data_IF_071287108647
#
_entry.id   IF_071287108647
#
_cell.length_a   1.000
_cell.length_b   1.000
_cell.length_c   1.000
_cell.angle_alpha   90.00
_cell.angle_beta   90.00
_cell.angle_gamma   90.00
#
_symmetry.space_group_name_H-M   'P 1'
#
loop_
_entity.id
_entity.type
_entity.pdbx_description
1 polymer ?
#
# COMPACT_ATOMS: atom_id res chain seq x y z
N UNK A 1 -23.46 -1.36 -6.55
CA UNK A 1 -22.48 -1.37 -5.01
C UNK A 1 -21.76 0.06 -4.74
N UNK A 2 -22.45 0.66 -4.55
CA UNK A 2 -21.35 2.38 -4.12
C UNK A 2 -20.43 1.69 -2.71
N UNK A 3 -19.60 2.46 -3.00
CA UNK A 3 -18.90 1.99 -1.86
C UNK A 3 -18.10 3.46 -1.47
N UNK A 4 -18.09 3.28 -0.17
CA UNK A 4 -17.65 5.26 0.13
C UNK A 4 -16.31 4.38 0.78
N UNK A 5 -15.46 5.70 0.56
CA UNK A 5 -14.19 5.43 1.89
C UNK A 5 -13.79 7.23 1.33
N UNK A 6 -12.50 7.14 2.46
CA UNK A 6 -11.88 8.54 2.56
C UNK A 6 -12.79 10.06 2.23
N UNK A 7 -14.04 10.20 2.89
CA UNK A 7 -14.13 11.82 2.96
C UNK A 7 -14.62 11.47 5.25
N UNK A 8 -13.87 12.34 5.92
CA UNK A 8 -14.60 12.29 7.46
C UNK A 8 -15.21 13.50 7.26
N UNK A 9 -15.68 13.66 8.36
CA UNK A 9 -16.79 15.06 8.64
C UNK A 9 -17.56 15.08 7.54
N UNK A 10 -17.08 16.77 7.50
CA UNK A 10 -18.28 17.39 6.58
C UNK A 10 -18.13 16.77 4.89
N UNK A 11 -17.20 16.11 4.73
CA UNK A 11 -17.46 15.90 3.19
C UNK A 11 -18.36 13.56 3.04
N UNK A 12 -18.37 13.30 4.03
CA UNK A 12 -19.14 12.33 4.57
C UNK A 12 -20.46 12.31 5.22
N UNK A 13 -21.07 13.14 5.49
CA UNK A 13 -22.27 13.46 6.48
C UNK A 13 -23.44 14.96 5.56
N UNK A 14 -22.00 15.24 5.06
CA UNK A 14 -22.82 16.94 4.18
C UNK A 14 -22.28 17.80 5.44
N UNK A 15 -22.67 18.98 5.19
CA UNK A 15 -22.51 20.05 6.71
C UNK A 15 -23.22 21.48 5.36
N UNK A 16 -23.86 22.19 6.59
CA UNK A 16 -24.03 23.66 6.12
C UNK A 16 -23.47 24.61 6.17
N UNK A 17 -23.32 25.53 5.11
CA UNK A 17 -22.46 26.44 5.03
C UNK A 17 -23.06 27.46 5.96
N UNK A 18 -21.75 28.52 6.44
CA UNK A 18 -22.43 29.18 7.54
C UNK A 18 -22.96 30.61 7.17
N UNK A 19 -22.07 31.00 6.37
CA UNK A 19 -22.62 32.27 5.53
C UNK A 19 -23.86 32.37 4.76
N UNK A 20 -23.94 31.27 3.65
CA UNK A 20 -24.88 31.40 2.67
C UNK A 20 -26.03 30.51 3.55
N UNK A 21 -26.09 29.49 4.56
CA UNK A 21 -27.53 28.86 5.00
C UNK A 21 -27.49 28.12 3.96
N UNK A 22 -27.10 27.70 3.21
CA UNK A 22 -26.97 26.45 2.20
C UNK A 22 -26.38 25.00 2.43
N UNK A 23 -27.66 24.02 2.22
CA UNK A 23 -26.92 22.36 2.67
C UNK A 23 -26.05 22.31 1.67
N UNK A 24 -24.90 21.42 1.80
CA UNK A 24 -24.18 20.83 0.98
C UNK A 24 -24.20 19.41 1.33
N UNK A 25 -24.61 18.85 0.16
CA UNK A 25 -24.36 17.12 0.41
C UNK A 25 -22.75 16.51 0.57
N UNK A 26 -23.35 15.43 1.59
CA UNK A 26 -21.80 14.62 1.45
C UNK A 26 -21.94 13.58 1.00
N UNK A 27 -21.22 12.16 0.77
CA UNK A 27 -20.93 11.05 -0.04
C UNK A 27 -22.51 10.59 0.20
N UNK A 28 -22.53 10.01 1.87
CA UNK A 28 -23.16 9.35 2.60
C UNK A 28 -24.95 9.66 2.32
N UNK A 29 -25.44 11.03 2.26
CA UNK A 29 -26.56 11.63 1.59
C UNK A 29 -26.78 11.76 0.07
N UNK A 30 -25.61 11.87 -0.14
CA UNK A 30 -26.00 11.68 -1.99
C UNK A 30 -26.37 10.25 -1.99
N UNK A 31 -25.17 9.70 -1.35
CA UNK A 31 -25.81 7.77 -1.80
C UNK A 31 -27.48 7.40 -0.94
N UNK A 32 -27.97 7.96 0.06
CA UNK A 32 -29.18 7.73 0.83
C UNK A 32 -29.84 7.99 0.18
N UNK A 33 -29.93 9.10 -0.66
CA UNK A 33 -31.10 9.59 -1.82
C UNK A 33 -31.50 8.73 -2.79
N UNK A 34 -30.14 8.48 -3.63
CA UNK A 34 -30.16 7.55 -4.34
C UNK A 34 -30.69 5.97 -4.37
N UNK A 35 -30.39 5.64 -2.80
CA UNK A 35 -30.58 3.98 -2.74
C UNK A 35 -32.43 4.22 -2.53
N UNK A 36 -33.18 5.01 -2.08
CA UNK A 36 -34.26 5.35 -1.14
C UNK A 36 -35.37 5.52 -2.43
N UNK A 37 -34.55 5.49 -4.07
CA UNK A 37 -35.60 6.08 -5.19
C UNK A 37 -36.00 4.53 -5.77
N UNK A 38 -35.04 3.63 -5.51
CA UNK A 38 -35.34 2.04 -5.76
C UNK A 38 -35.49 0.90 -4.71
N UNK A 39 -36.78 0.53 -3.99
CA UNK A 39 -36.79 -0.19 -3.11
C UNK A 39 -37.57 -1.79 -3.67
N UNK A 40 -37.33 -1.86 -4.69
CA UNK A 40 -37.63 -3.11 -5.40
C UNK A 40 -36.23 -4.08 -5.57
N UNK A 41 -34.88 -3.23 -4.93
CA UNK A 41 -33.75 -3.64 -4.97
C UNK A 41 -32.62 -3.79 -3.50
N UNK A 42 -32.43 -4.96 -3.18
CA UNK A 42 -31.50 -5.13 -2.44
C UNK A 42 -29.92 -4.22 -2.45
N UNK A 43 -30.36 -3.41 -1.17
CA UNK A 43 -28.67 -2.18 -1.43
C UNK A 43 -28.04 -2.66 -0.61
N UNK A 44 -26.73 -2.84 -0.60
CA UNK A 44 -25.64 -2.11 0.80
C UNK A 44 -24.91 -1.55 0.76
N UNK A 45 -25.14 -0.11 1.58
CA UNK A 45 -24.05 0.76 1.48
C UNK A 45 -22.26 0.43 2.90
N UNK A 46 -21.83 0.31 2.30
CA UNK A 46 -20.31 -0.23 2.56
C UNK A 46 -19.29 1.18 3.01
N UNK A 47 -18.99 1.06 4.12
CA UNK A 47 -18.06 2.02 4.95
C UNK A 47 -16.91 0.88 5.00
N UNK A 48 -15.60 1.06 3.69
CA UNK A 48 -14.41 0.17 4.49
C UNK A 48 -13.53 1.23 5.30
N UNK A 49 -13.13 1.20 6.10
CA UNK A 49 -12.85 2.82 6.72
C UNK A 49 -12.40 2.49 8.08
N UNK A 50 -11.86 3.47 9.10
CA UNK A 50 -11.31 3.13 10.19
C UNK A 50 -12.36 4.10 10.75
N UNK A 51 -13.14 3.54 12.04
CA UNK A 51 -13.98 4.14 12.80
C UNK A 51 -13.57 5.15 13.48
N UNK A 52 -14.18 6.26 12.77
CA UNK A 52 -14.30 7.61 14.09
C UNK A 52 -15.50 7.90 14.92
N UNK A 53 -15.35 7.94 16.48
CA UNK A 53 -16.74 8.13 17.15
C UNK A 53 -17.24 9.58 16.68
N UNK A 54 -16.76 10.35 15.82
CA UNK A 54 -17.93 11.71 15.28
C UNK A 54 -18.51 11.15 14.46
N UNK A 55 -18.06 10.45 13.67
CA UNK A 55 -19.27 10.01 11.99
C UNK A 55 -19.82 9.22 12.17
N UNK A 56 -19.70 7.84 13.37
CA UNK A 56 -20.25 6.68 13.53
C UNK A 56 -21.72 7.52 14.63
N UNK A 57 -21.37 8.13 15.46
CA UNK A 57 -22.49 8.71 16.15
C UNK A 57 -23.65 9.39 15.54
N UNK A 58 -23.23 9.99 14.38
CA UNK A 58 -24.40 10.78 13.32
C UNK A 58 -25.47 9.37 12.92
N UNK A 59 -24.58 7.96 12.71
CA UNK A 59 -25.23 6.90 12.16
C UNK A 59 -26.06 6.08 13.42
N UNK A 60 -26.24 6.31 14.59
CA UNK A 60 -26.74 5.75 15.51
C UNK A 60 -28.29 5.39 15.06
N UNK A 61 -29.03 6.44 14.76
CA UNK A 61 -30.39 6.48 14.52
C UNK A 61 -30.56 6.06 13.99
N UNK A 62 -29.73 5.49 12.47
CA UNK A 62 -30.15 4.76 11.35
C UNK A 62 -29.61 3.20 11.64
N UNK A 63 -28.52 3.10 12.08
CA UNK A 63 -28.52 1.70 12.65
C UNK A 63 -29.64 0.77 14.14
N UNK A 64 -30.26 1.84 14.30
CA UNK A 64 -31.50 1.58 15.49
C UNK A 64 -32.69 0.92 14.85
N UNK A 65 -33.66 0.56 15.40
CA UNK A 65 -34.82 0.72 15.14
C UNK A 65 -35.76 1.36 14.16
N UNK A 66 -34.91 2.33 14.16
CA UNK A 66 -35.84 3.70 13.44
C UNK A 66 -34.83 3.71 12.32
N UNK A 67 -34.36 3.56 11.73
CA UNK A 67 -33.43 3.21 10.16
C UNK A 67 -33.75 4.64 9.99
N UNK A 68 -33.37 5.44 10.35
CA UNK A 68 -33.60 6.88 9.86
C UNK A 68 -32.41 8.35 10.07
N UNK A 69 -31.65 8.13 9.00
CA UNK A 69 -30.91 9.32 8.75
C UNK A 69 -31.27 10.84 9.20
N UNK A 70 -30.65 11.52 10.23
CA UNK A 70 -31.02 12.86 10.32
C UNK A 70 -30.02 13.85 10.22
N UNK A 71 -30.13 14.61 9.21
CA UNK A 71 -29.07 15.40 8.72
C UNK A 71 -29.11 16.82 9.48
N UNK A 72 -28.15 18.00 9.89
CA UNK A 72 -28.36 18.99 10.86
C UNK A 72 -29.22 20.12 10.24
N UNK A 73 -29.54 20.21 9.17
CA UNK A 73 -30.10 21.08 8.35
C UNK A 73 -31.94 20.24 8.77
N UNK A 74 -32.00 19.54 9.50
CA UNK A 74 -33.39 19.24 10.22
C UNK A 74 -34.58 17.93 8.92
N UNK A 75 -33.63 17.66 7.90
CA UNK A 75 -34.41 16.65 7.19
C UNK A 75 -33.74 15.30 7.52
N UNK A 76 -34.83 14.44 7.16
CA UNK A 76 -34.60 13.19 7.49
C UNK A 76 -35.15 12.04 6.64
N UNK A 77 -33.93 11.07 6.42
CA UNK A 77 -34.09 10.25 5.33
C UNK A 77 -34.30 8.61 5.68
N UNK A 78 -35.19 8.46 5.74
CA UNK A 78 -35.97 6.76 6.18
C UNK A 78 -35.46 5.66 5.25
N UNK A 79 -34.71 4.80 5.80
CA UNK A 79 -34.36 3.46 4.87
C UNK A 79 -35.32 2.22 5.32
N UNK A 80 -35.39 1.96 3.77
CA UNK A 80 -36.32 0.66 4.06
C UNK A 80 -35.78 -0.78 4.44
N UNK A 81 -36.04 -1.47 4.80
CA UNK A 81 -35.88 -2.78 5.14
C UNK A 81 -34.55 -3.37 4.26
N UNK A 82 -34.96 -3.33 2.85
CA UNK A 82 -33.96 -3.50 1.42
C UNK A 82 -32.41 -2.86 1.84
N UNK A 83 -32.48 -1.93 2.90
CA UNK A 83 -30.64 -1.46 2.76
C UNK A 83 -29.94 -1.83 4.05
N UNK A 84 -29.17 -2.67 3.59
CA UNK A 84 -28.14 -2.98 4.72
C UNK A 84 -26.62 -2.20 4.97
N UNK A 85 -26.16 -1.96 6.25
CA UNK A 85 -24.86 -1.09 6.26
C UNK A 85 -24.14 -2.29 6.65
N UNK A 86 -22.56 -2.08 5.96
CA UNK A 86 -21.56 -3.24 6.32
C UNK A 86 -20.30 -2.53 6.27
N UNK A 87 -19.74 -2.45 7.46
CA UNK A 87 -18.57 -1.41 7.76
C UNK A 87 -17.40 -2.48 8.13
N UNK A 88 -16.19 -2.28 7.13
CA UNK A 88 -14.72 -3.14 7.26
C UNK A 88 -14.06 -2.14 8.21
N UNK A 89 -13.90 -2.71 9.12
CA UNK A 89 -12.96 -1.91 9.78
C UNK A 89 -11.60 -2.72 10.56
N UNK A 90 -10.26 -2.32 10.75
CA UNK A 90 -9.24 -2.90 11.46
C UNK A 90 -9.58 -3.31 13.18
N UNK A 91 -9.81 -1.94 13.68
CA UNK A 91 -10.32 -2.23 14.64
C UNK A 91 -11.50 -1.59 15.32
N UNK A 92 -12.24 -1.68 16.61
CA UNK A 92 -12.95 -1.15 17.05
C UNK A 92 -12.69 -0.63 18.41
N UNK A 93 -11.33 -0.10 18.30
CA UNK A 93 -10.85 0.42 19.83
C UNK A 93 -11.68 2.22 20.40
N UNK A 94 -11.85 2.59 19.02
CA UNK A 94 -12.52 3.91 19.55
C UNK A 94 -14.23 4.01 19.04
N UNK A 95 -14.63 2.53 18.92
CA UNK A 95 -16.43 2.53 18.84
C UNK A 95 -16.96 2.58 20.35
N UNK A 96 -18.14 3.44 20.17
CA UNK A 96 -18.75 3.19 21.73
C UNK A 96 -19.51 1.59 21.52
N UNK A 97 -19.61 1.41 23.03
CA UNK A 97 -19.97 -0.56 23.13
C UNK A 97 -21.43 0.02 22.80
N UNK A 98 -22.19 1.19 22.54
CA UNK A 98 -23.50 1.32 22.10
C UNK A 98 -23.59 1.27 20.91
N UNK A 99 -22.65 1.54 20.31
CA UNK A 99 -22.67 1.50 18.47
C UNK A 99 -22.72 -0.10 18.27
N UNK A 100 -21.37 -0.29 18.88
CA UNK A 100 -20.94 -2.03 18.62
C UNK A 100 -22.37 -2.96 19.09
N UNK A 101 -22.90 -2.68 20.33
CA UNK A 101 -24.57 -3.06 20.51
C UNK A 101 -25.46 -3.61 19.59
N UNK A 102 -25.72 -2.58 18.07
CA UNK A 102 -26.56 -2.41 17.04
C UNK A 102 -26.23 -2.61 16.21
N UNK A 103 -24.85 -3.39 15.89
CA UNK A 103 -24.28 -4.11 14.84
C UNK A 103 -24.18 -5.88 14.71
N UNK A 104 -24.48 -6.45 13.69
CA UNK A 104 -23.88 -8.05 13.45
C UNK A 104 -22.68 -7.43 13.48
N UNK A 105 -21.99 -8.34 14.57
CA UNK A 105 -20.29 -8.50 14.17
C UNK A 105 -19.72 -9.80 13.86
N UNK A 106 -19.03 -9.96 12.75
CA UNK A 106 -18.28 -10.76 12.02
C UNK A 106 -16.51 -10.76 12.49
N UNK A 107 -16.13 -11.68 13.16
CA UNK A 107 -14.50 -11.31 13.50
C UNK A 107 -13.81 -12.69 12.79
N UNK A 108 -13.13 -12.03 11.84
CA UNK A 108 -11.54 -13.24 11.32
C UNK A 108 -10.98 -13.15 12.16
N UNK A 109 -10.47 -13.85 12.54
CA UNK A 109 -8.83 -14.13 12.94
C UNK A 109 -7.38 -14.28 11.72
N UNK A 110 -6.64 -13.81 12.86
CA UNK A 110 -5.18 -14.81 11.89
C UNK A 110 -5.31 -15.70 11.19
N UNK A 111 -5.63 -16.40 12.42
CA UNK A 111 -5.46 -17.53 12.43
C UNK A 111 -6.10 -18.65 11.38
N UNK A 112 -7.14 -18.18 10.86
CA UNK A 112 -8.47 -18.57 10.00
C UNK A 112 -7.76 -18.23 8.48
N UNK A 113 -6.19 -17.49 8.30
CA UNK A 113 -6.11 -17.44 7.13
C UNK A 113 -4.68 -18.57 6.58
N UNK A 114 -5.02 -19.33 6.02
CA UNK A 114 -4.01 -20.08 5.88
C UNK A 114 -2.92 -19.40 4.51
N UNK A 115 -1.67 -19.66 4.76
CA UNK A 115 -0.61 -18.86 3.60
C UNK A 115 -0.81 -20.30 2.24
N UNK A 116 -0.92 -21.36 3.23
CA UNK A 116 -0.70 -22.41 1.84
C UNK A 116 -2.00 -22.00 1.10
N UNK A 117 -3.03 -21.83 1.36
CA UNK A 117 -4.30 -21.65 0.11
C UNK A 117 -4.12 -20.55 -0.57
N UNK A 118 -3.70 -19.49 -0.14
CA UNK A 118 -2.92 -18.21 -1.18
C UNK A 118 -2.30 -18.52 -1.61
N UNK A 119 -1.20 -19.20 -1.30
CA UNK A 119 0.39 -19.71 -2.32
C UNK A 119 -0.41 -20.57 -3.24
N UNK A 120 -1.65 -21.44 -3.07
CA UNK A 120 -1.77 -22.45 -3.89
C UNK A 120 -2.54 -22.02 -4.97
N UNK A 121 -3.07 -20.87 -4.65
CA UNK A 121 -4.44 -19.59 -5.72
C UNK A 121 -2.79 -18.85 -6.41
N UNK A 122 -2.11 -18.24 -5.78
CA UNK A 122 -1.10 -17.63 -6.65
C UNK A 122 -0.13 -18.56 -7.68
N UNK A 123 0.20 -19.32 -7.16
CA UNK A 123 0.28 -21.07 -8.19
C UNK A 123 -0.29 -21.03 -9.43
N UNK A 124 -1.57 -21.34 -9.14
CA UNK A 124 -2.42 -21.78 -10.41
C UNK A 124 -2.61 -20.67 -11.35
N UNK A 125 -2.70 -19.07 -11.05
CA UNK A 125 -2.54 -18.10 -11.70
C UNK A 125 -1.05 -18.22 -12.61
N UNK A 126 -0.28 -18.82 -12.62
CA UNK A 126 1.34 -18.74 -13.43
C UNK A 126 1.41 -20.09 -13.27
N UNK A 127 0.87 -20.94 -13.59
CA UNK A 127 1.28 -22.72 -13.62
C UNK A 127 1.38 -22.72 -15.40
N UNK A 128 1.03 -22.54 -16.18
CA UNK A 128 0.48 -22.00 -17.76
C UNK A 128 2.06 -21.59 -18.27
N UNK A 129 2.41 -20.80 -17.79
CA UNK A 129 3.52 -19.46 -17.97
C UNK A 129 4.91 -20.08 -17.19
N UNK A 130 5.02 -21.08 -16.00
CA UNK A 130 6.05 -21.24 -15.69
C UNK A 130 5.80 -22.85 -14.95
N UNK A 131 6.20 -23.63 -15.67
CA UNK A 131 5.29 -25.57 -15.39
C UNK A 131 6.71 -25.65 -14.02
N UNK A 132 7.68 -25.39 -13.61
CA UNK A 132 8.49 -26.01 -12.82
C UNK A 132 8.57 -25.36 -11.16
N UNK A 133 7.79 -23.99 -11.40
CA UNK A 133 7.44 -22.96 -10.49
C UNK A 133 6.96 -23.42 -9.08
N UNK A 134 5.85 -24.50 -9.56
CA UNK A 134 4.74 -25.16 -7.92
C UNK A 134 6.00 -25.85 -7.25
N UNK A 135 6.67 -26.59 -8.18
CA UNK A 135 7.92 -27.53 -7.37
C UNK A 135 9.39 -26.92 -6.25
N UNK A 136 9.49 -25.84 -7.04
CA UNK A 136 9.99 -24.59 -6.43
C UNK A 136 9.52 -23.92 -5.32
N UNK A 137 8.20 -23.62 -4.91
CA UNK A 137 7.74 -23.15 -3.88
C UNK A 137 7.39 -24.60 -2.87
N UNK A 138 6.95 -25.61 -3.16
CA UNK A 138 6.85 -26.49 -2.75
C UNK A 138 7.88 -26.97 -1.52
N UNK A 139 8.96 -27.21 -2.17
CA UNK A 139 10.43 -27.49 -1.70
C UNK A 139 10.82 -26.01 -1.02
N UNK A 140 10.98 -24.97 -0.90
CA UNK A 140 11.72 -23.55 -0.18
C UNK A 140 10.47 -22.74 0.28
N UNK A 141 9.39 -22.44 -0.25
CA UNK A 141 8.94 -21.22 0.09
C UNK A 141 8.13 -21.40 1.62
N UNK A 142 7.79 -22.23 1.86
CA UNK A 142 7.12 -22.34 3.32
C UNK A 142 8.00 -22.47 4.47
N UNK A 143 9.07 -23.16 4.05
CA UNK A 143 9.94 -23.32 5.54
C UNK A 143 10.58 -21.71 5.50
N UNK A 144 10.84 -21.11 4.55
CA UNK A 144 11.47 -19.63 4.72
C UNK A 144 10.62 -18.93 5.27
N UNK A 145 9.11 -19.26 4.85
CA UNK A 145 8.25 -18.20 5.36
C UNK A 145 8.12 -18.45 6.93
N UNK A 146 7.89 -19.53 7.26
CA UNK A 146 7.85 -19.91 8.30
C UNK A 146 8.92 -19.46 9.34
N UNK A 147 10.24 -19.26 8.73
CA UNK A 147 11.04 -18.80 9.59
C UNK A 147 11.15 -17.17 9.50
N UNK A 148 10.51 -16.46 8.93
CA UNK A 148 10.58 -15.15 9.08
C UNK A 148 9.17 -14.51 9.86
N UNK A 149 8.49 -15.60 10.06
CA UNK A 149 7.32 -15.36 11.31
C UNK A 149 7.93 -15.78 12.17
N UNK A 150 8.68 -16.64 12.54
CA UNK A 150 9.11 -17.02 13.86
C UNK A 150 10.38 -15.90 14.35
N UNK A 151 11.18 -15.38 13.15
CA UNK A 151 12.12 -14.39 13.63
C UNK A 151 11.60 -12.97 14.03
N UNK A 152 10.22 -12.99 13.92
CA UNK A 152 9.63 -11.30 13.96
C UNK A 152 9.42 -10.68 12.25
N UNK A 153 8.60 -10.24 12.01
CA UNK A 153 8.58 -9.32 11.08
C UNK A 153 8.29 -7.88 11.63
N UNK A 154 9.42 -6.82 10.91
CA UNK A 154 9.80 -5.73 10.95
C UNK A 154 8.45 -4.53 10.44
N UNK A 155 8.66 -3.24 11.48
CA UNK A 155 7.41 -2.50 10.68
C UNK A 155 6.31 -2.51 10.38
N UNK A 156 5.61 -3.33 11.25
CA UNK A 156 4.15 -3.81 11.56
C UNK A 156 3.48 -4.64 11.05
N UNK A 157 4.48 -5.25 9.87
CA UNK A 157 4.32 -6.18 8.51
C UNK A 157 3.36 -7.03 8.87
N UNK A 158 2.15 -7.00 8.77
CA UNK A 158 1.28 -8.29 8.53
C UNK A 158 1.69 -9.93 8.19
N UNK A 159 1.34 -10.75 8.33
CA UNK A 159 1.37 -11.88 7.65
C UNK A 159 1.27 -12.16 6.69
N UNK A 160 -0.22 -11.88 5.80
CA UNK A 160 -0.18 -11.84 4.36
C UNK A 160 1.18 -10.48 3.88
N UNK A 161 1.20 -9.57 4.29
CA UNK A 161 1.96 -8.50 3.38
C UNK A 161 3.10 -9.22 3.10
N UNK A 162 3.40 -9.78 4.33
CA UNK A 162 5.00 -10.41 4.43
C UNK A 162 5.34 -11.71 2.80
N UNK A 163 3.56 -12.59 2.97
CA UNK A 163 3.42 -13.69 2.53
C UNK A 163 3.46 -13.02 0.56
N UNK A 164 2.55 -11.71 0.36
CA UNK A 164 2.65 -11.06 -1.25
C UNK A 164 3.65 -10.21 -1.88
N UNK A 165 4.52 -9.99 -0.42
CA UNK A 165 5.77 -9.43 -0.70
C UNK A 165 6.95 -10.47 -0.93
N UNK A 166 7.10 -11.52 -0.51
CA UNK A 166 7.79 -12.87 -1.11
C UNK A 166 7.37 -13.00 -2.58
N UNK A 167 6.41 -13.77 -2.59
CA UNK A 167 5.61 -14.52 -3.74
C UNK A 167 5.87 -13.45 -5.06
N UNK A 168 5.67 -11.79 -4.42
CA UNK A 168 5.99 -10.80 -5.86
C UNK A 168 7.17 -10.58 -6.91
N UNK A 169 8.14 -11.33 -5.90
CA UNK A 169 9.83 -11.47 -6.54
C UNK A 169 10.14 -12.62 -7.24
N UNK A 170 9.04 -13.67 -7.03
CA UNK A 170 9.49 -14.83 -7.66
C UNK A 170 8.82 -15.44 -9.32
N UNK A 171 8.13 -14.04 -9.33
CA UNK A 171 7.02 -14.17 -10.79
C UNK A 171 8.53 -14.49 -11.68
N UNK A 172 9.21 -13.58 -12.09
CA UNK A 172 10.46 -14.23 -13.21
C UNK A 172 11.48 -14.55 -12.67
N UNK A 173 11.47 -16.14 -11.94
CA UNK A 173 12.26 -16.59 -11.77
C UNK A 173 12.61 -17.72 -13.14
N UNK A 174 13.62 -17.87 -13.42
CA UNK A 174 13.99 -18.49 -14.46
C UNK A 174 14.80 -19.96 -14.58
N UNK A 175 15.82 -19.84 -13.31
CA UNK A 175 16.04 -21.50 -12.49
C UNK A 175 16.18 -21.55 -11.51
N UNK A 176 16.17 -22.57 -10.69
CA UNK A 176 16.15 -22.70 -9.25
C UNK A 176 17.24 -22.19 -8.30
N UNK A 177 18.18 -21.57 -9.14
CA UNK A 177 19.19 -20.69 -8.19
C UNK A 177 18.74 -19.45 -8.41
N UNK A 178 18.04 -18.78 -9.43
CA UNK A 178 17.31 -17.53 -9.67
C UNK A 178 16.34 -17.27 -8.58
N UNK A 179 15.28 -18.53 -8.47
CA UNK A 179 14.36 -18.53 -7.61
C UNK A 179 14.97 -18.20 -6.33
N UNK A 180 15.98 -18.96 -5.99
CA UNK A 180 16.53 -19.07 -4.38
C UNK A 180 17.27 -17.63 -3.76
N UNK A 181 18.07 -16.70 -4.54
CA UNK A 181 17.94 -15.44 -4.88
C UNK A 181 17.09 -14.41 -4.62
N UNK A 182 15.65 -14.64 -5.60
CA UNK A 182 14.18 -13.86 -5.46
C UNK A 182 13.39 -14.22 -4.34
N UNK A 183 13.39 -15.36 -3.87
CA UNK A 183 12.88 -15.71 -2.27
C UNK A 183 13.90 -14.97 -1.17
N UNK A 184 15.24 -14.78 -1.56
CA UNK A 184 16.05 -14.61 -0.14
C UNK A 184 15.32 -12.52 -0.56
N UNK A 185 15.52 -11.62 -1.58
CA UNK A 185 15.10 -10.30 -1.54
C UNK A 185 14.37 -10.06 -1.30
N UNK A 186 12.64 -11.22 -1.39
CA UNK A 186 11.49 -11.05 -1.28
C UNK A 186 10.80 -11.08 0.32
N UNK A 187 11.48 -11.54 0.86
CA UNK A 187 11.83 -12.02 2.44
C UNK A 187 12.36 -11.48 3.49
N UNK A 188 13.86 -11.30 2.44
CA UNK A 188 14.79 -10.39 4.00
C UNK A 188 14.43 -9.06 3.85
N UNK A 189 13.33 -7.99 2.84
CA UNK A 189 13.04 -7.06 2.96
C UNK A 189 12.35 -6.94 3.86
N UNK A 190 11.37 -7.81 4.88
CA UNK A 190 10.97 -8.08 5.85
C UNK A 190 11.10 -8.60 7.28
N UNK A 191 12.54 -8.77 7.22
CA UNK A 191 13.01 -9.19 8.45
C UNK A 191 13.94 -8.03 8.64
N UNK A 192 14.98 -8.31 10.52
CA UNK A 192 15.59 -6.81 10.57
C UNK A 192 16.99 -7.90 9.73
N UNK A 193 18.12 -6.52 9.61
CA UNK A 193 19.25 -6.93 9.18
C UNK A 193 20.47 -7.26 9.74
N UNK A 194 19.97 -7.56 10.94
CA UNK A 194 20.98 -8.37 11.59
C UNK A 194 20.70 -9.77 11.48
N UNK A 195 19.75 -10.22 11.53
CA UNK A 195 18.84 -11.45 10.97
C UNK A 195 19.03 -12.27 9.48
N UNK A 196 19.77 -11.43 8.37
CA UNK A 196 19.41 -11.41 6.90
C UNK A 196 20.47 -12.40 6.40
N UNK A 197 21.69 -12.87 7.60
CA UNK A 197 22.43 -13.68 7.62
C UNK A 197 22.39 -15.37 8.08
N UNK A 198 21.00 -15.39 9.23
CA UNK A 198 21.05 -16.20 9.43
C UNK A 198 19.90 -16.88 8.42
N UNK A 199 19.21 -15.72 7.91
CA UNK A 199 18.02 -16.19 6.99
C UNK A 199 18.82 -16.72 5.87
N UNK A 200 19.57 -16.15 5.50
CA UNK A 200 20.37 -16.97 4.13
C UNK A 200 20.96 -18.33 3.68
N UNK A 201 21.41 -18.55 4.93
CA UNK A 201 21.67 -19.87 5.56
C UNK A 201 20.36 -20.66 5.50
N UNK A 202 19.22 -20.53 5.64
CA UNK A 202 17.98 -21.66 5.36
C UNK A 202 17.51 -21.40 3.78
N UNK A 203 17.96 -19.97 3.62
CA UNK A 203 17.07 -19.92 1.73
C UNK A 203 18.02 -20.66 1.23
N UNK A 204 19.49 -20.63 0.98
CA UNK A 204 20.35 -21.24 -0.04
C UNK A 204 20.91 -22.66 0.75
N UNK A 205 20.35 -23.20 1.78
CA UNK A 205 20.62 -24.55 1.86
C UNK A 205 21.15 -25.56 1.16
N UNK A 206 22.52 -26.36 1.35
CA UNK A 206 22.69 -26.71 0.29
C UNK A 206 23.46 -26.43 -0.88
N UNK A 207 23.31 -24.93 -1.46
CA UNK A 207 23.49 -24.06 -2.59
C UNK A 207 24.83 -23.41 -1.92
N UNK A 208 26.11 -23.26 -2.76
CA UNK A 208 27.09 -22.19 -2.05
C UNK A 208 27.16 -21.20 -2.81
N UNK A 209 27.33 -20.56 -1.58
CA UNK A 209 27.37 -19.02 -1.52
C UNK A 209 28.56 -18.27 -2.23
N UNK A 210 28.66 -17.25 -2.91
CA UNK A 210 30.01 -17.09 -3.40
C UNK A 210 30.60 -15.45 -2.52
N UNK A 211 29.03 -15.36 -1.30
CA UNK A 211 29.74 -14.01 -0.37
C UNK A 211 28.58 -14.52 0.69
N UNK A 212 28.81 -15.16 1.92
CA UNK A 212 28.12 -15.62 3.44
C UNK A 212 27.94 -14.96 3.95
N UNK A 213 28.78 -13.91 3.83
CA UNK A 213 28.95 -12.99 4.99
C UNK A 213 28.11 -11.58 4.53
N UNK A 214 27.82 -11.17 3.15
CA UNK A 214 27.30 -10.42 2.89
C UNK A 214 26.21 -10.87 1.81
N UNK A 215 24.87 -11.77 1.82
CA UNK A 215 24.34 -12.37 1.03
C UNK A 215 23.19 -11.68 0.06
N UNK A 216 23.53 -10.32 0.52
CA UNK A 216 22.72 -9.17 -0.55
C UNK A 216 23.20 -8.62 -1.51
N UNK A 217 24.47 -9.04 -1.35
CA UNK A 217 25.67 -8.30 -2.54
C UNK A 217 25.15 -9.93 -3.95
N UNK A 218 24.62 -11.17 -3.19
CA UNK A 218 24.85 -11.99 -4.43
C UNK A 218 23.60 -11.58 -5.06
N UNK A 219 24.05 -11.90 -6.80
CA UNK A 219 22.74 -12.33 -7.78
C UNK A 219 23.13 -13.23 -8.88
N UNK A 220 21.89 -13.46 -9.24
CA UNK A 220 22.00 -14.59 -10.08
C UNK A 220 22.39 -14.10 -11.98
N UNK A 221 23.62 -14.12 -12.48
CA UNK A 221 24.04 -14.30 -13.73
C UNK A 221 23.23 -14.83 -14.67
N UNK A 222 22.27 -14.59 -15.80
CA UNK A 222 21.50 -15.55 -16.16
C UNK A 222 22.18 -15.71 -17.25
N UNK A 223 23.44 -15.20 -17.80
CA UNK A 223 24.70 -15.85 -18.86
C UNK A 223 25.08 -17.02 -18.71
N UNK A 224 25.59 -16.85 -17.25
CA UNK A 224 26.27 -17.97 -16.88
C UNK A 224 25.79 -19.16 -16.18
N UNK A 225 24.04 -18.88 -15.60
CA UNK A 225 23.32 -19.35 -14.82
C UNK A 225 23.89 -19.83 -13.14
N UNK A 226 24.73 -18.80 -13.14
CA UNK A 226 25.77 -19.13 -11.63
C UNK A 226 25.60 -18.00 -11.16
N UNK A 227 25.26 -17.94 -9.54
CA UNK A 227 25.45 -17.10 -8.19
C UNK A 227 26.67 -16.03 -8.45
N UNK A 228 26.73 -15.20 -8.62
CA UNK A 228 27.86 -14.03 -8.80
C UNK A 228 27.74 -12.98 -7.50
N UNK A 229 28.80 -12.31 -6.80
CA UNK A 229 28.73 -11.28 -6.51
C UNK A 229 29.28 -10.03 -7.02
N UNK A 230 28.06 -9.35 -6.61
CA UNK A 230 28.41 -7.62 -6.80
C UNK A 230 29.69 -7.07 -6.78
N UNK A 231 30.66 -6.25 -8.07
CA UNK A 231 31.59 -6.00 -7.41
C UNK A 231 31.71 -4.31 -7.62
N UNK A 232 32.62 -3.83 -6.57
CA UNK A 232 32.61 -2.30 -7.19
C UNK A 232 33.31 -2.05 -8.60
N UNK A 233 32.06 -1.20 -9.05
CA UNK A 233 32.28 -0.81 -10.57
C UNK A 233 33.33 0.60 -9.93
N UNK A 234 34.66 1.09 -9.89
CA UNK A 234 35.19 2.32 -9.36
C UNK A 234 35.42 2.64 -11.01
N UNK A 235 34.71 2.36 -12.37
CA UNK A 235 34.99 2.70 -13.51
C UNK A 235 34.26 3.68 -14.34
N UNK A 236 32.95 4.14 -13.77
CA UNK A 236 32.21 4.79 -14.06
C UNK A 236 32.96 7.06 -13.48
N UNK A 237 33.69 7.44 -14.35
CA UNK A 237 34.74 8.52 -13.45
C UNK A 237 33.54 9.32 -14.19
N UNK A 238 33.04 10.36 -12.79
CA UNK A 238 32.53 10.93 -12.34
C UNK A 238 33.43 12.26 -12.93
N UNK A 239 32.65 12.80 -14.57
CA UNK A 239 33.14 13.94 -14.98
C UNK A 239 32.47 15.25 -13.93
N UNK A 240 33.07 16.23 -14.20
CA UNK A 240 32.85 17.71 -13.83
C UNK A 240 31.92 18.40 -14.38
N UNK A 241 30.91 17.77 -15.57
CA UNK A 241 29.61 18.38 -16.10
C UNK A 241 28.92 17.26 -14.98
N UNK A 242 29.03 16.07 -14.81
CA UNK A 242 27.78 15.38 -14.21
C UNK A 242 27.72 16.15 -12.81
N UNK A 243 28.49 16.73 -12.22
CA UNK A 243 28.52 17.27 -10.90
C UNK A 243 27.73 19.06 -10.96
N UNK A 244 27.91 19.52 -12.17
CA UNK A 244 27.32 20.73 -12.31
C UNK A 244 25.65 20.82 -12.92
N UNK A 245 25.17 19.62 -13.38
CA UNK A 245 23.77 19.17 -13.04
C UNK A 245 22.69 19.25 -12.24
N UNK A 246 23.19 19.15 -11.04
CA UNK A 246 21.82 20.04 -10.05
C UNK A 246 20.89 19.88 -9.61
N UNK A 247 20.40 18.32 -10.14
CA UNK A 247 19.13 17.84 -9.98
C UNK A 247 18.83 17.33 -8.57
N UNK A 248 18.28 18.62 -7.85
CA UNK A 248 18.12 18.58 -6.62
C UNK A 248 16.01 17.90 -6.94
N UNK A 249 15.74 17.46 -6.29
CA UNK A 249 14.02 16.95 -6.96
C UNK A 249 12.74 17.81 -6.94
N UNK A 250 12.26 18.01 -7.81
CA UNK A 250 11.21 18.72 -8.08
C UNK A 250 10.29 19.46 -6.79
N UNK A 251 9.95 20.79 -6.89
CA UNK A 251 9.09 21.19 -6.25
C UNK A 251 7.41 20.73 -6.81
N UNK A 252 6.13 20.79 -6.27
CA UNK A 252 4.82 20.43 -7.21
C UNK A 252 4.34 21.63 -7.44
N UNK A 253 4.95 21.70 -8.75
CA UNK A 253 4.76 23.15 -9.93
C UNK A 253 3.09 22.91 -10.04
N UNK A 254 1.95 24.14 -10.51
CA UNK A 254 0.92 24.06 -11.19
C UNK A 254 1.30 23.17 -12.39
N UNK A 255 2.05 23.06 -12.83
CA UNK A 255 2.15 22.44 -13.79
C UNK A 255 1.69 20.85 -14.06
N UNK A 256 2.69 20.43 -12.66
CA UNK A 256 2.35 19.08 -12.22
C UNK A 256 0.32 18.63 -11.92
N UNK A 257 -0.06 19.92 -11.92
CA UNK A 257 -1.22 19.66 -11.68
C UNK A 257 -2.13 19.77 -13.02
N UNK A 258 -1.26 20.43 -13.99
CA UNK A 258 -1.66 20.79 -15.59
C UNK A 258 -1.73 19.68 -16.52
N UNK A 259 -1.39 18.43 -16.08
CA UNK A 259 -0.98 17.34 -16.73
C UNK A 259 -2.16 16.45 -16.21
N UNK A 260 -3.29 17.17 -16.07
CA UNK A 260 -4.08 15.82 -15.38
C UNK A 260 -5.62 16.20 -16.37
N UNK A 261 -5.78 15.76 -17.92
CA UNK A 261 -6.29 15.61 -18.37
C UNK A 261 -7.80 14.52 -18.16
N UNK A 262 -8.54 14.73 -18.13
CA UNK A 262 -9.79 14.09 -17.76
C UNK A 262 -10.37 13.32 -18.96
N UNK A 263 -10.48 12.37 -19.26
CA UNK A 263 -11.53 11.32 -20.37
C UNK A 263 -12.54 11.17 -19.98
N UNK A 264 -13.68 11.91 -20.47
CA UNK A 264 -15.25 10.83 -20.57
C UNK A 264 -15.26 9.46 -20.81
N UNK A 265 -15.08 8.61 -20.30
CA UNK A 265 -15.69 6.85 -20.63
C UNK A 265 -16.88 6.66 -20.06
N UNK A 266 -17.45 5.51 -20.86
CA UNK A 266 -19.13 5.70 -20.66
C UNK A 266 -19.45 4.58 -19.41
N UNK A 267 -18.02 3.97 -18.63
CA UNK A 267 -18.05 4.38 -17.53
C UNK A 267 -17.51 4.82 -16.27
N UNK A 268 -17.60 6.58 -16.40
CA UNK A 268 -17.44 7.95 -15.81
C UNK A 268 -16.55 8.29 -15.97
N UNK A 269 -15.95 9.75 -15.42
CA UNK A 269 -15.05 10.37 -15.02
C UNK A 269 -13.41 9.74 -14.48
N UNK A 270 -12.55 9.54 -16.02
CA UNK A 270 -11.32 8.80 -15.55
C UNK A 270 -9.89 9.58 -15.85
N UNK A 271 -8.81 9.48 -14.56
CA UNK A 271 -7.42 10.32 -14.84
C UNK A 271 -6.53 9.70 -15.49
N UNK A 272 -6.02 9.39 -16.70
CA UNK A 272 -5.00 8.84 -17.14
C UNK A 272 -3.71 9.74 -17.64
N UNK A 273 -2.52 9.40 -17.89
CA UNK A 273 -1.42 9.82 -18.31
C UNK A 273 -2.16 10.29 -19.88
N UNK A 274 -1.33 11.38 -19.85
CA UNK A 274 -1.33 12.00 -21.06
C UNK A 274 0.07 11.79 -22.27
N UNK A 275 0.10 11.21 -23.50
CA UNK A 275 1.40 10.91 -24.12
C UNK A 275 2.04 10.07 -23.57
N UNK A 276 2.04 8.86 -22.58
CA UNK A 276 2.92 7.77 -21.78
C UNK A 276 1.86 6.93 -21.41
N UNK A 277 2.97 5.47 -21.36
CA UNK A 277 1.92 4.91 -21.44
C UNK A 277 1.56 4.58 -19.18
N UNK A 278 2.38 5.19 -18.67
CA UNK A 278 2.21 4.55 -17.14
C UNK A 278 2.85 6.00 -16.55
N UNK A 279 2.39 6.69 -15.88
CA UNK A 279 3.00 7.31 -14.62
C UNK A 279 2.90 7.20 -12.97
N UNK A 280 4.09 7.67 -12.95
CA UNK A 280 4.79 7.11 -11.38
C UNK A 280 4.58 8.72 -10.65
N UNK A 281 3.85 8.00 -9.24
CA UNK A 281 3.60 9.16 -8.46
C UNK A 281 4.55 8.88 -7.37
N UNK A 282 5.49 9.63 -7.04
CA UNK A 282 6.70 8.88 -5.63
C UNK A 282 6.66 10.19 -4.84
N UNK A 283 6.24 9.43 -3.50
CA UNK A 283 5.98 10.28 -2.04
C UNK A 283 6.88 10.00 -1.14
N UNK A 284 7.68 11.59 -1.21
CA UNK A 284 8.78 11.32 -0.51
C UNK A 284 7.94 12.00 1.03
N UNK A 285 8.39 11.03 2.28
CA UNK A 285 8.18 10.90 3.58
C UNK A 285 6.88 10.51 3.94
N UNK A 286 6.52 9.19 3.43
CA UNK A 286 5.22 8.34 3.66
C UNK A 286 5.09 8.76 5.38
N UNK A 287 5.82 8.48 6.01
CA UNK A 287 5.52 8.73 7.96
C UNK A 287 5.31 10.07 8.14
N UNK A 288 5.45 10.94 7.45
CA UNK A 288 6.07 13.00 8.02
C UNK A 288 4.37 12.92 8.46
N UNK A 289 3.14 12.66 7.27
CA UNK A 289 1.98 13.79 8.31
C UNK A 289 1.31 13.24 9.46
N UNK A 290 0.76 14.25 10.52
CA UNK A 290 0.66 13.84 11.82
C UNK A 290 -0.24 13.10 11.93
N UNK A 291 -1.08 11.68 12.30
CA UNK A 291 -2.23 11.22 12.75
C UNK A 291 -3.12 12.09 13.47
N UNK A 292 -3.97 12.53 13.33
CA UNK A 292 -5.64 12.57 14.23
C UNK A 292 -5.32 12.13 15.84
N UNK A 293 -6.22 13.00 16.50
CA UNK A 293 -6.53 12.37 18.01
C UNK A 293 -6.61 11.04 18.25
N UNK A 294 -7.32 10.12 16.76
CA UNK A 294 -7.41 8.90 16.99
C UNK A 294 -6.37 7.82 16.21
N UNK A 295 -5.29 8.64 15.73
CA UNK A 295 -4.08 7.63 15.47
C UNK A 295 -4.69 7.79 13.78
N UNK A 296 -5.05 8.01 13.03
CA UNK A 296 -5.91 7.79 11.86
C UNK A 296 -5.10 8.92 11.02
N UNK A 297 -4.58 8.87 10.00
CA UNK A 297 -3.70 9.51 8.80
C UNK A 297 -5.07 9.89 7.88
N UNK A 298 -5.77 11.26 7.12
CA UNK A 298 -6.65 11.17 6.18
C UNK A 298 -5.76 11.16 5.09
N UNK A 299 -4.77 11.42 4.19
CA UNK A 299 -3.51 10.80 3.59
C UNK A 299 -3.25 8.97 3.45
N UNK A 300 -2.98 9.25 4.01
CA UNK A 300 -2.89 7.66 4.57
C UNK A 300 -3.67 6.87 3.58
N UNK A 301 -4.90 7.09 4.08
CA UNK A 301 -6.60 6.62 4.08
C UNK A 301 -6.71 6.46 2.87
N UNK A 302 -6.60 7.86 2.26
CA UNK A 302 -6.62 8.17 1.06
C UNK A 302 -5.95 7.30 -0.47
N UNK A 303 -4.80 6.92 0.61
CA UNK A 303 -3.62 6.38 -0.68
C UNK A 303 -4.44 4.67 -0.87
N UNK A 304 -4.81 4.28 0.57
CA UNK A 304 -5.26 3.18 0.96
C UNK A 304 -6.87 2.81 0.13
N UNK A 305 -7.30 3.86 -0.40
CA UNK A 305 -8.44 3.84 -1.40
C UNK A 305 -8.40 3.84 -2.93
N UNK A 306 -7.25 4.71 -2.79
CA UNK A 306 -6.74 4.63 -4.46
C UNK A 306 -6.33 3.25 -4.67
N UNK A 307 -5.10 2.59 -3.86
CA UNK A 307 -4.59 1.49 -4.16
C UNK A 307 -5.56 -0.11 -4.30
N UNK A 308 -6.77 0.26 -3.64
CA UNK A 308 -7.84 -0.30 -3.11
C UNK A 308 -8.95 -0.99 -4.19
N UNK A 309 -9.50 0.37 -4.86
CA UNK A 309 -10.58 1.06 -5.44
C UNK A 309 -9.92 1.55 -7.06
N UNK A 310 -8.63 1.64 -7.21
CA UNK A 310 -8.34 2.40 -8.56
C UNK A 310 -9.68 3.86 -8.67
N UNK A 311 -9.92 4.52 -7.42
CA UNK A 311 -10.80 6.04 -7.76
C UNK A 311 -11.23 6.48 -6.11
N UNK A 312 -11.68 7.74 -6.41
CA UNK A 312 -12.14 8.49 -5.51
C UNK A 312 -13.64 9.37 -5.93
N UNK A 313 -13.89 10.00 -4.89
CA UNK A 313 -14.97 10.77 -5.03
C UNK A 313 -14.25 12.47 -5.38
N UNK A 314 -14.82 12.83 -6.38
CA UNK A 314 -14.13 14.30 -6.17
C UNK A 314 -15.18 15.38 -5.28
N UNK A 315 -14.99 16.83 -5.35
CA UNK A 315 -15.53 17.80 -4.58
C UNK A 315 -17.17 17.94 -5.08
N UNK A 316 -17.54 17.48 -6.39
CA UNK A 316 -18.84 17.13 -6.32
C UNK A 316 -19.66 15.83 -6.25
N UNK A 317 -18.94 15.30 -5.48
CA UNK A 317 -19.44 13.52 -4.74
C UNK A 317 -19.67 12.64 -6.67
N UNK A 318 -18.99 13.40 -7.42
CA UNK A 318 -18.48 12.33 -8.88
C UNK A 318 -17.39 11.61 -8.31
N UNK A 319 -17.72 10.31 -8.83
CA UNK A 319 -16.58 9.09 -9.09
C UNK A 319 -15.85 9.29 -10.01
N UNK A 320 -14.38 9.31 -9.55
CA UNK A 320 -13.56 9.80 -10.47
C UNK A 320 -12.37 8.04 -10.45
N UNK A 321 -11.90 7.55 -11.18
CA UNK A 321 -11.47 5.85 -11.67
C UNK A 321 -9.78 6.88 -11.83
N UNK A 322 -9.07 6.17 -11.36
CA UNK A 322 -7.76 6.35 -11.57
C UNK A 322 -7.13 5.13 -13.02
N UNK A 323 -6.21 5.27 -13.79
CA UNK A 323 -6.09 4.41 -14.86
C UNK A 323 -4.33 4.74 -15.60
N UNK A 324 -3.23 3.94 -15.00
CA UNK A 324 -2.45 3.52 -15.16
C UNK A 324 -1.64 4.57 -14.70
N UNK A 325 -1.91 4.72 -13.29
CA UNK A 325 -0.81 5.18 -11.96
C UNK A 325 0.11 4.06 -10.96
N UNK A 326 0.58 3.86 -11.15
CA UNK A 326 1.98 3.43 -10.30
C UNK A 326 2.08 4.42 -8.82
N UNK A 327 2.00 4.37 -7.65
CA UNK A 327 2.40 4.73 -6.76
C UNK A 327 3.72 4.39 -6.25
N UNK A 328 4.33 5.08 -5.71
CA UNK A 328 6.22 4.88 -5.25
C UNK A 328 5.75 5.87 -3.67
N UNK A 329 7.08 4.64 -2.89
CA UNK A 329 6.56 6.10 -1.31
C UNK A 329 8.41 5.37 -1.20
N UNK A 330 9.08 6.78 -0.13
CA UNK A 330 9.65 6.72 0.69
C UNK A 330 9.73 6.90 1.62
N UNK A 331 10.45 6.18 2.77
CA UNK A 331 10.13 7.09 4.45
C UNK A 331 11.26 6.49 5.01
N UNK A 332 11.83 7.24 6.16
CA UNK A 332 12.82 7.49 7.12
C UNK A 332 12.43 6.52 8.00
N UNK A 333 13.68 5.22 8.13
CA UNK A 333 12.92 4.01 9.47
C UNK A 333 12.89 5.61 10.23
N UNK A 334 11.38 5.43 11.04
CA UNK A 334 10.86 6.22 12.39
C UNK A 334 11.32 5.28 13.54
N UNK A 335 11.90 5.93 14.25
CA UNK A 335 12.06 5.77 16.19
C UNK A 335 10.71 6.18 16.92
N UNK A 336 9.99 7.10 16.19
CA UNK A 336 8.72 7.64 16.79
C UNK A 336 7.52 7.41 15.96
N UNK A 337 6.72 6.39 16.28
CA UNK A 337 5.30 6.05 16.52
C UNK A 337 4.20 6.80 15.42
N UNK A 338 5.09 7.15 14.34
CA UNK A 338 3.79 7.31 13.06
C UNK A 338 3.97 5.73 12.21
N UNK A 339 3.26 5.05 12.68
CA UNK A 339 2.91 3.70 12.18
C UNK A 339 2.06 4.14 10.98
N UNK A 340 2.53 3.56 9.99
CA UNK A 340 2.00 3.38 8.59
C UNK A 340 0.86 2.23 9.27
N UNK A 341 -0.67 2.72 8.99
CA UNK A 341 -1.60 1.83 8.65
C UNK A 341 -1.02 0.03 8.09
N UNK A 342 -1.20 -1.31 8.59
CA UNK A 342 -0.95 -1.96 8.21
C UNK A 342 -1.86 -2.50 6.97
N UNK A 343 -2.86 -1.60 6.50
CA UNK A 343 -4.28 -2.18 5.61
C UNK A 343 -3.27 -1.38 4.11
N UNK A 344 -2.57 -0.15 4.36
CA UNK A 344 -1.72 0.43 3.30
C UNK A 344 -0.67 -0.79 3.12
N UNK A 345 0.30 -1.03 4.24
CA UNK A 345 1.73 -1.75 4.05
C UNK A 345 1.11 -2.65 3.38
N UNK A 346 0.01 -3.90 3.45
CA UNK A 346 0.12 -5.07 2.84
C UNK A 346 -0.26 -5.22 1.38
N UNK A 347 -0.79 -3.73 0.80
CA UNK A 347 -1.24 -3.33 -0.52
C UNK A 347 0.20 -2.96 -0.94
N UNK A 348 0.99 -2.72 -0.72
CA UNK A 348 2.47 -1.89 -0.82
C UNK A 348 3.60 -3.17 -1.09
N UNK A 349 4.57 -3.29 -1.17
CA UNK A 349 5.56 -3.61 -1.85
C UNK A 349 7.32 -2.79 -1.08
N UNK A 350 7.70 -3.45 -0.22
CA UNK A 350 8.91 -2.57 0.50
C UNK A 350 9.97 -3.00 0.25
N UNK A 351 10.96 -2.65 0.55
CA UNK A 351 12.55 -2.65 0.46
C UNK A 351 12.88 -1.70 1.60
N UNK A 352 14.14 -1.89 1.94
CA UNK A 352 14.68 -1.59 2.71
C UNK A 352 16.49 -1.32 2.50
N UNK A 353 16.82 -0.15 2.60
CA UNK A 353 18.23 0.23 1.90
C UNK A 353 18.79 0.70 3.06
N UNK A 354 20.50 -0.16 3.52
CA UNK A 354 20.92 0.42 4.84
C UNK A 354 21.71 1.60 4.58
N UNK A 355 22.66 2.11 5.68
CA UNK A 355 23.67 2.98 4.85
C UNK A 355 24.86 2.21 4.57
N UNK A 356 25.24 3.10 3.57
CA UNK A 356 26.72 2.65 3.11
C UNK A 356 27.57 2.22 3.49
N UNK A 357 28.58 1.24 3.98
CA UNK A 357 29.70 1.18 4.89
C UNK A 357 30.88 1.82 4.98
N UNK A 358 31.56 2.51 5.89
CA UNK A 358 32.82 3.20 5.57
C UNK A 358 33.83 3.20 4.53
N UNK A 359 34.17 1.90 4.16
CA UNK A 359 34.75 1.38 2.90
C UNK A 359 33.61 1.91 1.52
N UNK A 360 32.33 1.88 1.72
CA UNK A 360 31.47 2.53 0.30
C UNK A 360 31.80 4.01 0.15
N UNK A 361 32.45 4.47 1.76
CA UNK A 361 31.82 6.35 1.66
C UNK A 361 33.42 6.74 1.47
N UNK A 362 34.34 5.84 1.38
CA UNK A 362 35.68 6.08 1.35
C UNK A 362 35.58 5.94 -0.38
N UNK A 363 35.31 4.81 -0.92
CA UNK A 363 35.26 4.76 -2.80
C UNK A 363 34.74 6.03 -3.43
N UNK A 364 33.27 6.10 -2.50
CA UNK A 364 32.14 7.16 -3.59
C UNK A 364 33.25 8.75 -3.07
N UNK A 365 33.78 9.12 -1.77
CA UNK A 365 33.86 10.43 -1.57
C UNK A 365 35.39 10.52 -2.75
N UNK A 366 36.62 9.24 -2.66
CA UNK A 366 37.39 9.75 -3.40
C UNK A 366 37.10 9.62 -4.89
N UNK A 367 36.27 8.99 -5.32
CA UNK A 367 35.89 9.25 -6.93
C UNK A 367 35.29 10.55 -7.05
N UNK A 368 34.25 11.13 -6.20
CA UNK A 368 34.27 12.49 -6.23
C UNK A 368 35.28 13.53 -6.05
N UNK A 369 36.18 13.22 -5.27
CA UNK A 369 37.39 14.45 -5.04
C UNK A 369 38.50 14.46 -6.44
N UNK A 370 38.61 12.93 -6.60
CA UNK A 370 39.43 12.63 -8.27
C UNK A 370 39.69 14.12 -9.07
N UNK A 371 38.35 13.88 -9.59
CA UNK A 371 38.09 15.21 -10.65
C UNK A 371 38.23 16.43 -10.19
N UNK A 372 37.62 17.07 -9.21
CA UNK A 372 38.28 18.27 -8.48
C UNK A 372 39.70 18.42 -7.98
N UNK A 373 40.06 17.29 -7.91
CA UNK A 373 41.81 17.48 -7.40
C UNK A 373 42.76 17.28 -9.10
N UNK A 374 42.05 16.93 -10.03
CA UNK A 374 42.58 17.02 -11.12
C UNK A 374 42.39 18.01 -11.83
N UNK A 375 42.02 19.01 -11.97
CA UNK A 375 41.59 20.28 -12.61
C UNK A 375 42.34 21.54 -11.97
N UNK A 376 43.28 21.23 -11.15
CA UNK A 376 44.63 21.87 -10.71
C UNK A 376 45.73 21.94 -11.63
#
# INVERSE_FOLDING_TARGET
MSRTKVAKGKRLLGHMDIDTREWSDGILTMVAREVIKDTSVHTWIVFDGDIDPEWIEALNSVLDDNRLLTMPSGERIQFGSNVNFLFETDSLEFASPATVSRMGMIYISEEDISAKEVVAKWVKTLTEEHPSLPDWIEQHFQRCYEWCLAAGLTNGVGKVAALQNGLSHLRESRSSQHFLVNLFRGLSSVIDSEKKRDFATIVFQGVPLPDMENPELVYFDSRTDSLMRYQDDLGVGVKLEDMKRGTKPFILTASAQSNRDTTSSALGRVLRPKDRPQLILYLKGLNLPAPDKYGTNEMLAFLTQLLTYQGYYDEHLDWIGLENIQITASMAPSVTHSSIPPRLVSQMRMLAIGYPSEQNLNAIYSAYLMPILEVN
#
